data_IF_905172429274
#
_entry.id   IF_905172429274
#
_cell.length_a   1.000
_cell.length_b   1.000
_cell.length_c   1.000
_cell.angle_alpha   90.00
_cell.angle_beta   90.00
_cell.angle_gamma   90.00
#
_symmetry.space_group_name_H-M   'P 1'
#
loop_
_entity.id
_entity.type
_entity.pdbx_description
1 polymer ?
#
# COMPACT_ATOMS: atom_id res chain seq x y z
N UNK A 1 13.89 25.97 -22.18
CA UNK A 1 12.45 25.78 -21.63
C UNK A 1 12.66 26.63 -20.65
N UNK A 2 12.20 28.37 -20.15
CA UNK A 2 12.11 28.98 -19.01
C UNK A 2 10.98 28.80 -17.72
N UNK A 3 11.55 27.84 -16.95
CA UNK A 3 10.88 27.60 -16.09
C UNK A 3 10.15 29.62 -15.61
N UNK A 4 8.37 28.88 -15.47
CA UNK A 4 7.73 30.25 -15.43
C UNK A 4 7.59 30.57 -13.84
N UNK A 5 7.66 31.48 -13.01
CA UNK A 5 8.13 32.19 -11.82
C UNK A 5 7.08 31.84 -11.21
N UNK A 6 5.88 30.81 -11.52
CA UNK A 6 4.94 30.85 -10.44
C UNK A 6 5.30 29.81 -9.68
N UNK A 7 6.05 28.89 -9.95
CA UNK A 7 6.54 27.32 -9.16
C UNK A 7 6.96 27.42 -7.74
N UNK A 8 7.56 28.91 -7.39
CA UNK A 8 7.93 28.77 -6.43
C UNK A 8 6.83 29.13 -5.29
N UNK A 9 5.63 29.26 -5.31
CA UNK A 9 4.41 29.44 -4.35
C UNK A 9 3.68 27.84 -4.14
N UNK A 10 3.79 26.66 -4.62
CA UNK A 10 3.22 25.93 -4.59
C UNK A 10 3.23 25.19 -3.45
N UNK A 11 1.94 24.84 -2.88
CA UNK A 11 1.84 24.69 -1.38
C UNK A 11 2.07 23.08 -1.23
N UNK A 12 2.71 22.78 -0.30
CA UNK A 12 3.18 21.41 -0.05
C UNK A 12 2.11 20.71 0.87
N UNK A 13 1.65 19.43 0.25
CA UNK A 13 0.45 18.97 0.81
C UNK A 13 0.88 18.04 1.66
N UNK A 14 1.80 17.55 2.40
CA UNK A 14 2.62 17.00 3.73
C UNK A 14 3.47 18.40 4.45
N UNK A 15 2.84 19.30 4.19
CA UNK A 15 3.05 20.39 5.57
C UNK A 15 2.91 19.72 6.99
N UNK A 16 1.69 19.50 6.74
CA UNK A 16 0.92 18.96 8.45
C UNK A 16 2.14 17.47 9.05
N UNK A 17 2.48 16.76 8.17
CA UNK A 17 3.18 15.07 8.74
C UNK A 17 4.37 15.47 8.67
N UNK A 18 4.70 17.07 8.38
CA UNK A 18 6.58 17.25 8.28
C UNK A 18 6.44 17.78 9.67
N UNK A 19 5.47 18.54 10.35
CA UNK A 19 5.42 19.67 11.07
C UNK A 19 5.24 18.33 12.57
N UNK A 20 4.15 17.64 12.50
CA UNK A 20 4.66 16.20 12.98
C UNK A 20 5.89 15.31 13.17
N UNK A 21 6.25 14.93 12.30
CA UNK A 21 7.86 14.26 12.99
C UNK A 21 8.35 14.93 13.05
N UNK A 22 8.63 16.54 13.29
CA UNK A 22 9.92 17.41 13.90
C UNK A 22 9.11 17.45 15.34
N UNK A 23 8.00 17.67 15.84
CA UNK A 23 7.44 17.43 17.33
C UNK A 23 7.41 16.13 17.77
N UNK A 24 7.43 15.05 16.81
CA UNK A 24 7.37 14.01 17.32
C UNK A 24 8.83 13.64 17.64
N UNK A 25 9.93 14.18 16.82
CA UNK A 25 11.64 14.01 17.16
C UNK A 25 11.76 15.06 18.53
N UNK A 26 10.91 15.63 19.08
CA UNK A 26 11.30 16.52 20.45
C UNK A 26 11.08 18.15 20.40
N UNK A 27 10.86 18.46 18.98
CA UNK A 27 11.16 19.50 18.47
C UNK A 27 10.34 20.29 19.10
N UNK A 28 10.33 22.25 19.39
CA UNK A 28 9.12 22.87 19.86
C UNK A 28 8.71 23.41 18.36
N UNK A 29 7.40 23.92 18.51
CA UNK A 29 7.15 24.93 17.46
C UNK A 29 7.70 25.94 17.33
N UNK A 30 8.49 27.13 18.19
CA UNK A 30 9.94 27.55 18.09
C UNK A 30 10.80 27.67 17.30
N UNK A 31 11.96 26.64 17.85
CA UNK A 31 12.64 25.74 16.93
C UNK A 31 11.83 25.46 15.65
N UNK A 32 11.15 25.08 15.51
CA UNK A 32 10.43 24.64 14.18
C UNK A 32 10.45 25.93 13.53
N UNK A 33 9.43 27.03 13.96
CA UNK A 33 9.97 28.44 13.27
C UNK A 33 10.93 29.32 12.91
N UNK A 34 11.69 29.38 14.14
CA UNK A 34 13.21 29.50 13.66
C UNK A 34 13.93 28.96 12.26
N UNK A 35 14.02 27.76 12.42
CA UNK A 35 14.68 26.78 11.61
C UNK A 35 13.90 27.03 10.08
N UNK A 36 12.60 27.02 9.70
CA UNK A 36 12.16 27.37 8.73
C UNK A 36 11.79 28.60 7.98
N UNK A 37 12.53 30.10 9.28
CA UNK A 37 12.28 31.11 8.96
C UNK A 37 10.71 31.87 9.04
N UNK A 38 10.20 31.14 9.44
CA UNK A 38 8.88 31.71 9.76
C UNK A 38 8.50 32.10 11.45
N UNK A 39 6.84 32.63 11.66
CA UNK A 39 6.79 32.87 12.90
C UNK A 39 6.12 31.41 13.86
N UNK A 40 6.12 31.35 14.76
CA UNK A 40 5.81 30.17 15.73
C UNK A 40 3.77 30.28 15.18
N UNK A 41 2.98 30.65 15.03
CA UNK A 41 1.87 31.25 14.77
C UNK A 41 1.65 30.57 13.46
N UNK A 42 2.36 30.34 12.66
CA UNK A 42 2.07 29.82 11.30
C UNK A 42 2.77 28.29 11.53
N UNK A 43 3.63 28.14 12.24
CA UNK A 43 3.88 26.71 12.24
C UNK A 43 2.45 25.79 12.93
N UNK A 44 2.04 26.60 13.78
CA UNK A 44 0.87 25.97 15.06
C UNK A 44 -0.29 26.14 13.72
N UNK A 45 -0.56 26.92 12.88
CA UNK A 45 -1.40 26.88 12.07
C UNK A 45 -1.21 25.76 10.85
N UNK A 46 0.12 25.16 10.58
CA UNK A 46 0.79 23.71 9.68
C UNK A 46 0.26 22.72 10.52
N UNK A 47 0.81 22.57 12.28
CA UNK A 47 0.50 21.73 12.79
C UNK A 47 -1.08 21.05 12.79
N UNK A 48 -2.01 22.50 12.57
CA UNK A 48 -3.11 22.24 12.96
C UNK A 48 -4.06 21.73 11.36
N UNK A 49 -3.71 22.09 10.52
CA UNK A 49 -3.28 21.60 9.14
C UNK A 49 -4.24 23.13 8.56
N UNK A 50 -4.53 23.82 8.98
CA UNK A 50 -5.25 25.08 8.52
C UNK A 50 -4.50 25.71 7.53
N UNK A 51 -3.48 25.93 7.14
CA UNK A 51 -2.65 26.58 6.55
C UNK A 51 -1.36 25.48 5.79
N UNK A 52 -0.82 25.38 4.74
CA UNK A 52 0.02 24.50 4.12
C UNK A 52 1.34 25.36 3.62
N UNK A 53 2.74 24.99 4.07
CA UNK A 53 3.94 25.86 4.00
C UNK A 53 4.13 25.41 2.45
N UNK A 54 4.83 26.42 2.02
CA UNK A 54 5.69 26.34 0.70
C UNK A 54 7.09 25.56 0.67
N UNK A 55 7.24 24.75 -0.53
CA UNK A 55 8.12 23.44 -0.41
C UNK A 55 9.29 24.36 0.00
N UNK A 56 9.94 25.62 -0.14
CA UNK A 56 11.02 26.28 0.27
C UNK A 56 11.11 27.17 1.56
N UNK A 57 9.99 26.90 2.38
CA UNK A 57 9.49 27.20 3.54
C UNK A 57 10.18 26.13 4.52
N UNK A 58 9.74 24.86 3.84
CA UNK A 58 9.76 23.35 4.46
C UNK A 58 11.07 22.59 3.96
N UNK A 59 11.84 23.03 3.19
CA UNK A 59 13.14 22.83 2.98
C UNK A 59 13.98 22.57 3.56
N UNK A 60 14.34 23.25 4.83
CA UNK A 60 14.94 22.68 6.07
C UNK A 60 14.26 21.46 6.73
N UNK A 61 13.34 21.67 7.07
CA UNK A 61 12.29 19.86 7.36
C UNK A 61 12.32 19.11 6.63
N UNK A 62 12.37 19.14 4.95
CA UNK A 62 12.20 18.12 3.57
C UNK A 62 13.76 17.86 4.00
N UNK A 63 15.10 18.61 4.47
CA UNK A 63 16.19 17.67 4.45
C UNK A 63 16.46 16.76 5.17
N UNK A 64 15.60 16.99 6.57
CA UNK A 64 15.70 16.09 8.00
C UNK A 64 14.94 14.92 7.28
N UNK A 65 13.56 15.52 7.04
CA UNK A 65 12.36 14.38 7.31
C UNK A 65 12.16 13.96 5.70
N UNK A 66 11.97 14.90 4.89
CA UNK A 66 11.27 14.51 3.56
C UNK A 66 11.61 12.88 3.14
N UNK A 67 13.04 12.28 3.65
CA UNK A 67 13.09 10.95 3.12
C UNK A 67 12.01 10.24 4.03
N UNK A 68 11.17 10.18 5.22
CA UNK A 68 10.42 10.10 6.55
C UNK A 68 9.00 10.00 5.39
N UNK A 69 8.50 11.08 5.21
CA UNK A 69 7.54 11.22 4.65
C UNK A 69 7.75 10.84 2.91
N UNK A 70 8.38 10.81 1.86
CA UNK A 70 8.53 10.24 0.31
C UNK A 70 8.65 8.60 0.83
N UNK A 71 8.92 8.25 2.03
CA UNK A 71 9.25 6.66 2.19
C UNK A 71 8.07 6.61 3.02
N UNK A 72 7.31 6.77 3.79
CA UNK A 72 6.03 6.10 4.34
C UNK A 72 4.59 5.80 3.53
N UNK A 73 5.00 4.78 2.65
CA UNK A 73 3.72 4.00 2.91
C UNK A 73 4.13 2.87 2.80
N UNK A 74 3.81 2.59 4.17
CA UNK A 74 3.60 1.18 5.02
C UNK A 74 2.31 0.40 5.66
N UNK A 75 2.16 -0.77 5.28
CA UNK A 75 0.89 -1.52 5.86
C UNK A 75 1.17 -2.06 6.92
N UNK A 76 0.25 -2.63 7.78
CA UNK A 76 0.29 -3.60 8.99
C UNK A 76 -0.25 -4.67 8.49
N UNK A 77 0.01 -6.02 8.94
CA UNK A 77 -0.22 -7.09 8.97
C UNK A 77 0.03 -7.54 10.02
N UNK A 78 -1.04 -8.93 10.50
CA UNK A 78 -1.11 -9.48 11.42
C UNK A 78 -1.09 -11.58 11.09
N UNK A 79 -0.52 -12.00 11.91
CA UNK A 79 -0.65 -13.14 11.66
C UNK A 79 -1.29 -14.14 13.35
N UNK A 80 -1.37 -15.09 12.94
CA UNK A 80 -2.05 -16.11 14.10
C UNK A 80 -1.44 -17.52 14.45
N UNK A 81 -0.88 -18.00 14.62
CA UNK A 81 -0.46 -19.03 15.14
C UNK A 81 -1.34 -19.96 15.31
N UNK A 82 -1.66 -20.75 15.02
CA UNK A 82 -2.99 -21.63 15.35
C UNK A 82 -2.61 -22.80 16.57
N UNK A 83 -1.67 -22.93 16.23
CA UNK A 83 -1.19 -24.56 17.38
C UNK A 83 -0.32 -23.52 18.88
N UNK A 84 0.14 -22.28 19.18
CA UNK A 84 0.75 -21.47 20.51
C UNK A 84 -0.89 -20.47 20.46
N UNK A 85 -1.33 -20.01 19.39
CA UNK A 85 -2.11 -18.99 19.64
C UNK A 85 -1.02 -17.23 20.01
N UNK A 86 -0.14 -17.20 19.04
CA UNK A 86 0.50 -16.47 19.46
C UNK A 86 0.18 -15.32 17.87
N UNK A 87 0.30 -14.11 18.36
CA UNK A 87 0.11 -13.22 17.43
C UNK A 87 1.40 -12.27 16.71
N UNK A 88 1.66 -12.59 16.06
CA UNK A 88 2.77 -11.83 15.10
C UNK A 88 2.53 -10.32 13.89
N UNK A 89 3.19 -9.44 14.15
CA UNK A 89 2.55 -7.91 13.49
C UNK A 89 3.51 -7.84 12.61
N UNK A 90 3.79 -7.65 11.59
CA UNK A 90 4.75 -7.22 10.53
C UNK A 90 4.11 -5.95 10.05
N UNK A 91 4.98 -4.55 10.28
CA UNK A 91 5.44 -3.55 9.15
C UNK A 91 5.94 -3.95 8.19
N UNK A 92 5.30 -3.67 6.86
CA UNK A 92 5.55 -3.91 5.57
C UNK A 92 5.68 -2.24 4.92
N UNK A 93 6.87 -2.45 4.66
CA UNK A 93 7.36 -0.57 4.16
C UNK A 93 6.99 -0.80 2.43
N UNK A 94 6.65 0.08 1.99
CA UNK A 94 7.12 0.31 0.58
C UNK A 94 5.59 0.45 -0.15
N UNK A 95 5.09 0.83 -1.47
CA UNK A 95 4.15 0.95 -2.48
C UNK A 95 2.96 -0.17 -2.78
N UNK A 96 1.83 -0.14 -2.49
CA UNK A 96 1.09 -0.94 -2.30
C UNK A 96 0.90 -1.02 -4.07
N UNK A 97 1.02 -1.85 -4.87
CA UNK A 97 1.14 -1.94 -6.06
C UNK A 97 -0.36 -2.52 -7.21
N UNK A 98 -0.72 -3.89 -6.19
CA UNK A 98 -1.81 -5.00 -5.79
C UNK A 98 -2.28 -5.24 -5.01
N UNK A 99 -3.28 -5.01 -4.71
CA UNK A 99 -4.11 -5.72 -3.44
C UNK A 99 -5.70 -6.10 -4.08
N UNK A 100 -5.38 -7.60 -4.57
CA UNK A 100 -6.80 -8.08 -4.81
C UNK A 100 -6.96 -9.32 -4.46
N UNK A 101 -8.58 -9.11 -3.45
CA UNK A 101 -9.35 -10.23 -2.64
C UNK A 101 -9.79 -11.48 -3.94
N UNK A 102 -10.25 -12.34 -3.28
CA UNK A 102 -10.45 -13.57 -4.36
C UNK A 102 -11.65 -13.98 -3.79
N UNK A 103 -12.95 -14.42 -4.26
CA UNK A 103 -14.22 -14.04 -3.53
C UNK A 103 -14.44 -15.74 -3.96
N UNK A 104 -15.26 -16.45 -2.94
CA UNK A 104 -16.35 -17.17 -3.14
C UNK A 104 -17.57 -16.97 -3.63
N UNK A 105 -18.21 -17.03 -4.90
CA UNK A 105 -19.55 -16.26 -5.19
C UNK A 105 -20.46 -17.61 -4.84
N UNK A 106 -20.97 -17.60 -3.59
CA UNK A 106 -22.16 -18.81 -3.16
C UNK A 106 -23.61 -18.65 -4.09
N UNK A 107 -23.31 -19.40 -4.53
CA UNK A 107 -25.23 -19.53 -5.08
C UNK A 107 -26.24 -20.29 -4.84
N UNK A 108 -27.41 -19.73 -5.34
CA UNK A 108 -29.05 -20.74 -4.50
C UNK A 108 -28.87 -22.13 -5.24
N UNK A 109 -29.68 -22.81 -5.05
CA UNK A 109 -30.25 -23.94 -6.43
C UNK A 109 -30.42 -24.23 -7.62
N UNK A 110 -30.91 -22.41 -8.12
CA UNK A 110 -31.30 -21.82 -9.31
C UNK A 110 -29.93 -21.55 -10.19
N UNK A 111 -29.09 -20.83 -8.94
CA UNK A 111 -27.27 -20.62 -10.25
C UNK A 111 -27.50 -19.26 -9.56
N UNK A 112 -28.48 -18.21 -9.04
CA UNK A 112 -28.23 -16.97 -8.68
C UNK A 112 -27.29 -16.98 -7.32
N UNK A 113 -26.45 -15.62 -7.43
CA UNK A 113 -25.61 -15.05 -6.85
C UNK A 113 -26.08 -14.78 -5.63
N UNK A 114 -26.20 -15.47 -4.44
CA UNK A 114 -26.66 -15.35 -3.09
C UNK A 114 -25.71 -14.34 -2.07
N UNK A 115 -24.60 -14.71 -2.07
CA UNK A 115 -22.75 -14.11 -1.47
C UNK A 115 -21.93 -13.81 -1.87
N UNK A 116 -20.94 -13.58 -1.92
CA UNK A 116 -19.50 -13.08 -2.66
C UNK A 116 -19.11 -12.66 -0.91
N UNK A 117 -17.99 -13.77 -0.50
CA UNK A 117 -17.17 -13.57 0.81
C UNK A 117 -16.20 -13.62 0.22
N UNK A 118 -15.07 -12.78 0.38
CA UNK A 118 -13.50 -12.75 0.15
C UNK A 118 -13.19 -13.94 1.46
N UNK A 119 -12.38 -15.00 0.81
CA UNK A 119 -11.63 -15.54 1.20
C UNK A 119 -10.05 -16.01 1.70
N UNK A 120 -9.44 -15.18 0.69
CA UNK A 120 -7.97 -14.85 0.50
C UNK A 120 -7.78 -13.67 -0.51
N UNK A 121 -6.50 -12.79 0.01
CA UNK A 121 -5.99 -11.83 -0.70
C UNK A 121 -4.23 -11.55 -0.37
N UNK A 122 -4.13 -11.13 -1.46
CA UNK A 122 -2.66 -11.08 -2.06
C UNK A 122 -2.50 -9.41 -2.88
N UNK A 123 -1.57 -9.19 -1.48
CA UNK A 123 -1.17 -8.21 -1.61
C UNK A 123 0.02 -7.89 -1.79
N UNK A 124 0.76 -6.59 -2.93
CA UNK A 124 2.10 -6.91 -3.12
C UNK A 124 2.62 -5.44 -2.96
N UNK A 125 3.58 -5.15 -2.52
CA UNK A 125 4.47 -4.21 -2.33
C UNK A 125 6.03 -4.18 -3.37
N UNK A 126 6.25 -2.59 -3.70
CA UNK A 126 7.46 -2.57 -4.44
C UNK A 126 7.63 -1.77 -2.78
N UNK A 127 9.12 -2.22 -2.95
CA UNK A 127 10.21 -2.07 -1.94
C UNK A 127 11.71 -0.61 -2.56
N UNK A 128 11.40 -1.06 -4.11
CA UNK A 128 12.34 -0.51 -4.54
C UNK A 128 13.79 -1.19 -5.11
N UNK A 129 13.94 -1.07 -5.57
CA UNK A 129 15.51 -2.06 -6.33
C UNK A 129 14.66 -2.87 -6.75
N UNK A 130 13.72 -3.19 -7.87
CA UNK A 130 13.17 -4.54 -8.44
C UNK A 130 12.98 -5.49 -7.16
N UNK A 131 12.66 -4.75 -5.63
CA UNK A 131 12.22 -5.75 -4.79
C UNK A 131 10.93 -5.58 -4.84
N UNK A 132 10.06 -6.90 -4.67
CA UNK A 132 8.51 -7.15 -4.75
C UNK A 132 8.24 -7.74 -3.71
N UNK A 133 7.62 -7.22 -2.64
CA UNK A 133 7.14 -8.09 -1.34
C UNK A 133 5.22 -8.89 -1.17
N UNK A 134 5.83 -10.08 -1.08
CA UNK A 134 4.31 -10.50 -1.68
C UNK A 134 3.66 -10.93 -0.03
N UNK A 135 2.29 -10.44 0.43
CA UNK A 135 1.68 -10.94 1.34
C UNK A 135 0.46 -11.16 0.88
N UNK A 136 0.40 -12.56 1.29
CA UNK A 136 -1.09 -13.86 0.97
C UNK A 136 -1.55 -13.70 2.34
N UNK A 137 -2.43 -13.47 2.25
CA UNK A 137 -3.53 -13.19 3.12
C UNK A 137 -4.68 -14.13 3.19
N UNK A 138 -5.29 -14.85 4.55
CA UNK A 138 -6.27 -15.32 4.03
C UNK A 138 -7.54 -14.90 5.51
N UNK A 139 -8.72 -15.29 5.54
CA UNK A 139 -9.79 -15.43 6.43
C UNK A 139 -9.71 -16.33 7.42
N UNK A 140 -9.65 -16.18 8.95
CA UNK A 140 -9.66 -17.23 9.83
C UNK A 140 -11.16 -17.81 9.78
N UNK A 141 -11.47 -18.61 10.20
CA UNK A 141 -12.91 -19.37 10.22
C UNK A 141 -13.10 -19.94 11.65
N UNK A 142 -14.03 -19.37 12.83
CA UNK A 142 -13.93 -19.92 14.21
C UNK A 142 -14.04 -21.30 14.13
N UNK A 143 -13.46 -21.86 15.54
CA UNK A 143 -13.28 -23.33 15.17
C UNK A 143 -15.37 -24.31 15.95
N UNK A 144 -16.04 -23.38 16.30
CA UNK A 144 -17.05 -23.66 16.93
C UNK A 144 -18.28 -22.96 15.82
N UNK A 145 -17.93 -21.99 14.94
CA UNK A 145 -18.80 -21.75 14.16
C UNK A 145 -18.46 -21.81 12.40
N UNK A 146 -19.03 -21.91 11.53
CA UNK A 146 -18.94 -21.54 10.15
C UNK A 146 -18.56 -20.10 9.59
N UNK A 147 -18.66 -19.56 10.77
CA UNK A 147 -19.19 -17.97 10.61
C UNK A 147 -17.11 -17.12 10.46
N UNK A 148 -17.03 -16.72 9.44
CA UNK A 148 -15.76 -15.59 9.04
C UNK A 148 -15.22 -14.68 9.90
N UNK A 149 -13.92 -14.49 10.40
CA UNK A 149 -13.84 -13.20 10.85
C UNK A 149 -14.02 -12.04 10.41
N UNK A 150 -15.51 -11.55 11.20
CA UNK A 150 -15.50 -9.94 10.44
C UNK A 150 -15.39 -8.82 11.00
N UNK A 151 -15.25 -7.80 10.53
CA UNK A 151 -14.56 -6.65 11.12
C UNK A 151 -14.92 -5.35 10.68
N UNK A 152 -15.05 -4.16 10.76
CA UNK A 152 -15.49 -2.84 10.13
C UNK A 152 -14.20 -2.28 9.22
N UNK A 153 -13.08 -2.99 10.24
CA UNK A 153 -11.27 -2.28 9.53
C UNK A 153 -11.25 -3.59 8.56
N UNK A 154 -11.42 -3.25 7.22
CA UNK A 154 -10.98 -4.15 6.47
C UNK A 154 -9.69 -5.33 6.48
N UNK A 155 -8.86 -4.49 6.63
CA UNK A 155 -7.40 -4.84 7.00
C UNK A 155 -7.27 -5.45 8.02
N UNK A 156 -7.96 -5.48 9.47
CA UNK A 156 -7.82 -6.40 10.29
C UNK A 156 -8.39 -7.61 10.51
N UNK A 157 -9.42 -8.34 9.50
CA UNK A 157 -9.87 -9.63 9.33
C UNK A 157 -9.26 -10.58 8.49
N UNK A 158 -7.87 -10.07 8.10
CA UNK A 158 -7.17 -10.83 7.54
C UNK A 158 -5.77 -11.65 8.28
N UNK A 159 -5.36 -13.11 8.22
CA UNK A 159 -3.98 -13.22 8.94
C UNK A 159 -3.07 -13.56 7.58
N UNK A 160 -2.09 -13.04 7.32
CA UNK A 160 -0.94 -12.77 6.87
C UNK A 160 0.16 -13.73 6.79
N UNK A 161 0.32 -14.20 5.40
CA UNK A 161 1.68 -14.55 5.56
C UNK A 161 3.07 -13.58 4.47
N UNK A 162 3.64 -12.81 5.15
CA UNK A 162 4.30 -12.32 4.35
C UNK A 162 6.13 -13.29 3.82
N UNK A 163 5.84 -13.50 2.43
CA UNK A 163 7.00 -13.89 1.67
C UNK A 163 8.10 -12.92 1.55
N UNK A 164 9.15 -13.82 0.89
CA UNK A 164 10.78 -13.51 0.81
C UNK A 164 10.61 -12.23 -0.51
N UNK A 165 11.69 -11.26 -0.75
CA UNK A 165 11.23 -10.74 -1.53
C UNK A 165 11.90 -11.43 -3.31
N UNK A 166 10.85 -10.85 -4.27
CA UNK A 166 11.06 -11.29 -5.69
C UNK A 166 11.41 -10.14 -6.54
N UNK A 167 11.91 -10.60 -7.41
CA UNK A 167 12.34 -9.54 -8.60
C UNK A 167 10.94 -9.78 -9.28
N UNK A 168 10.97 -8.65 -10.46
CA UNK A 168 9.77 -8.53 -11.44
C UNK A 168 9.40 -9.96 -12.54
N UNK A 169 10.54 -10.67 -12.90
CA UNK A 169 10.26 -12.06 -13.38
C UNK A 169 9.53 -13.10 -12.39
N UNK A 170 10.35 -13.18 -10.84
CA UNK A 170 9.85 -14.46 -10.16
C UNK A 170 8.46 -13.99 -9.67
N UNK A 171 8.37 -12.68 -9.45
CA UNK A 171 6.77 -12.47 -9.13
C UNK A 171 5.97 -12.28 -10.32
N UNK A 172 6.02 -12.07 -11.72
CA UNK A 172 5.02 -13.15 -12.44
C UNK A 172 4.74 -14.41 -12.57
N UNK A 173 6.35 -15.34 -12.56
CA UNK A 173 5.99 -16.61 -12.54
C UNK A 173 5.58 -17.08 -10.82
N UNK A 174 5.57 -16.63 -9.87
CA UNK A 174 4.70 -17.15 -8.58
C UNK A 174 3.55 -16.50 -8.71
N UNK A 175 3.21 -15.25 -9.51
CA UNK A 175 1.22 -15.19 -9.53
C UNK A 175 0.73 -16.14 -11.04
N UNK A 176 1.25 -16.79 -11.80
CA UNK A 176 1.03 -17.26 -12.21
C UNK A 176 0.58 -19.10 -11.79
N UNK A 177 1.85 -19.56 -10.98
CA UNK A 177 1.68 -20.59 -10.34
C UNK A 177 0.45 -20.57 -9.25
N UNK A 178 -0.02 -18.74 -8.45
CA UNK A 178 -0.68 -18.83 -7.46
C UNK A 178 -2.14 -19.31 -8.51
N UNK A 179 -2.00 -19.03 -9.24
CA UNK A 179 -3.40 -18.57 -9.97
C UNK A 179 -3.67 -20.28 -10.48
N UNK A 180 -2.55 -20.95 -10.86
CA UNK A 180 -3.05 -22.30 -11.38
C UNK A 180 -3.57 -22.82 -10.15
N UNK A 181 -2.54 -23.16 -9.23
CA UNK A 181 -2.62 -24.13 -8.00
C UNK A 181 -3.70 -24.12 -6.51
N UNK A 182 -3.31 -22.50 -6.45
CA UNK A 182 -4.28 -22.01 -5.12
C UNK A 182 -5.37 -21.34 -5.64
N UNK A 183 -5.19 -20.82 -6.79
CA UNK A 183 -6.87 -20.24 -6.68
C UNK A 183 -7.76 -21.34 -7.94
N UNK A 184 -7.71 -22.82 -8.03
CA UNK A 184 -8.18 -23.61 -8.94
C UNK A 184 -9.68 -23.64 -8.49
N UNK A 185 -10.30 -23.06 -7.05
CA UNK A 185 -11.46 -23.24 -6.74
C UNK A 185 -12.32 -22.18 -7.35
N UNK A 186 -11.58 -20.83 -7.62
CA UNK A 186 -11.89 -19.23 -7.95
C UNK A 186 -11.41 -19.40 -9.44
N UNK A 187 -12.22 -19.73 -10.24
CA UNK A 187 -11.68 -19.83 -11.81
C UNK A 187 -12.04 -18.64 -12.79
N UNK A 188 -12.76 -17.45 -12.33
CA UNK A 188 -12.65 -16.17 -12.36
C UNK A 188 -11.85 -15.37 -11.77
N UNK A 189 -11.18 -15.57 -11.01
CA UNK A 189 -10.20 -14.71 -10.37
C UNK A 189 -8.97 -15.64 -10.79
N UNK A 190 -8.56 -17.17 -10.40
CA UNK A 190 -7.86 -17.35 -11.33
C UNK A 190 -7.45 -16.71 -12.95
N UNK A 191 -8.32 -16.56 -13.79
CA UNK A 191 -7.82 -16.21 -15.52
C UNK A 191 -7.42 -14.95 -15.31
N UNK A 192 -8.20 -14.36 -14.18
CA UNK A 192 -7.84 -12.25 -14.24
C UNK A 192 -6.85 -12.23 -13.81
N UNK A 193 -6.09 -12.62 -12.49
CA UNK A 193 -4.83 -11.98 -11.91
C UNK A 193 -3.65 -12.17 -12.60
N UNK A 194 -3.22 -13.14 -13.51
CA UNK A 194 -2.26 -12.86 -14.69
C UNK A 194 -2.26 -11.58 -15.13
N UNK A 195 -3.32 -11.26 -15.44
CA UNK A 195 -3.92 -10.07 -16.28
C UNK A 195 -3.39 -8.97 -15.47
N UNK A 196 -3.77 -8.85 -14.32
CA UNK A 196 -4.35 -7.65 -13.33
C UNK A 196 -2.47 -7.35 -12.93
N UNK A 197 -2.01 -9.00 -12.48
CA UNK A 197 -0.21 -8.15 -12.00
C UNK A 197 0.23 -7.90 -13.15
N UNK A 198 0.19 -7.73 -14.26
CA UNK A 198 0.96 -7.18 -15.54
C UNK A 198 0.84 -5.73 -15.51
N UNK A 199 -0.35 -6.15 -16.03
CA UNK A 199 -1.50 -4.71 -15.85
C UNK A 199 -0.98 -3.41 -15.11
N UNK A 200 -0.72 -3.68 -13.21
CA UNK A 200 -0.43 -3.36 -12.47
C UNK A 200 1.00 -2.56 -12.72
N UNK A 201 2.17 -3.34 -12.81
CA UNK A 201 3.48 -3.32 -13.34
C UNK A 201 3.70 -2.59 -14.61
N UNK A 202 3.35 -2.55 -15.36
CA UNK A 202 3.12 -1.10 -16.36
C UNK A 202 2.63 0.17 -16.02
N UNK A 203 1.35 -0.27 -15.15
CA UNK A 203 0.96 0.77 -14.84
C UNK A 203 1.97 1.24 -13.54
N UNK A 204 2.84 0.84 -13.33
CA UNK A 204 3.70 1.56 -12.06
C UNK A 204 4.64 1.86 -12.80
N UNK A 205 5.36 1.10 -14.41
CA UNK A 205 6.27 2.05 -14.86
C UNK A 205 7.33 0.77 -15.20
N UNK A 206 7.09 -0.15 -14.63
CA UNK A 206 7.87 -1.20 -15.10
C UNK A 206 7.96 -1.92 -16.30
N UNK A 207 8.46 -2.61 -17.15
CA UNK A 207 8.59 -3.23 -18.13
C UNK A 207 8.66 -5.19 -17.97
N UNK A 208 7.70 -5.27 -18.92
CA UNK A 208 6.84 -6.70 -18.59
C UNK A 208 7.07 -7.48 -20.06
N UNK A 209 8.34 -8.44 -20.30
CA UNK A 209 8.45 -9.31 -21.58
C UNK A 209 7.56 -9.79 -22.36
N UNK A 210 6.12 -10.59 -21.59
CA UNK A 210 5.74 -11.28 -22.50
C UNK A 210 4.14 -10.24 -22.45
N UNK A 211 4.41 -9.01 -23.14
CA UNK A 211 3.11 -8.15 -23.69
C UNK A 211 3.61 -7.68 -25.39
N UNK A 212 2.59 -8.21 -26.14
CA UNK A 212 2.44 -7.62 -27.25
C UNK A 212 2.32 -5.95 -27.16
N UNK A 213 2.88 -5.32 -27.49
CA UNK A 213 3.02 -3.46 -27.52
C UNK A 213 2.65 -3.32 -28.84
N UNK A 214 1.48 -2.53 -29.01
CA UNK A 214 1.00 -1.44 -30.04
C UNK A 214 1.19 -0.11 -29.63
N UNK A 215 2.34 0.72 -30.05
CA UNK A 215 2.68 1.90 -30.02
C UNK A 215 1.88 2.62 -30.68
N UNK A 216 1.77 3.64 -29.63
CA UNK A 216 0.71 5.30 -30.08
C UNK A 216 1.85 5.85 -31.69
N UNK A 217 0.60 6.46 -32.66
CA UNK A 217 1.66 7.03 -33.44
C UNK A 217 1.28 8.49 -33.59
N UNK A 218 0.64 9.28 -32.46
CA UNK A 218 0.06 10.35 -32.49
C UNK A 218 1.14 11.22 -31.59
#
# INVERSE_FOLDING_TARGET
MEKSKNSKKKPFKWTREIVRLALNDGWTQQEIAEKCRTQQSVVSAWKKGTKQGTEQQLLPLLNIYGNKIRRNSFKVYWSLDTETMEKTFFRVEGKVILSQAFYDPRRDQRGKLVKKIPELKLVIHYQGAEQFRVVSQGRLKFRHSSEELEHSVEDAVWTSQVLAPFTSKQLIEFVDNYASERLSKYPSDANTLPFLIRQSLLNHGFSVEDIVEFPAVW
#
